data_IF_647737238818
#
_entry.id   IF_647737238818
#
_cell.length_a   1.000
_cell.length_b   1.000
_cell.length_c   1.000
_cell.angle_alpha   90.00
_cell.angle_beta   90.00
_cell.angle_gamma   90.00
#
_symmetry.space_group_name_H-M   'P 1'
#
loop_
_entity.id
_entity.type
_entity.pdbx_description
1 polymer ?
#
# COMPACT_ATOMS: atom_id res chain seq x y z
N UNK A 1 -9.39 -4.85 14.68
CA UNK A 1 -8.60 -5.98 16.06
C UNK A 1 -6.95 -4.93 16.34
N UNK A 2 -6.89 -5.16 17.10
CA UNK A 2 -5.82 -4.29 17.67
C UNK A 2 -4.73 -5.25 18.38
N UNK A 3 -3.45 -4.80 19.11
CA UNK A 3 -2.23 -4.96 19.77
C UNK A 3 -1.47 -6.06 19.53
N UNK A 4 -0.70 -6.49 19.38
CA UNK A 4 0.84 -6.50 19.24
C UNK A 4 0.54 -8.23 18.25
N UNK A 5 -0.44 -8.94 19.06
CA UNK A 5 -0.98 -10.15 18.14
C UNK A 5 -1.36 -10.35 16.80
N UNK A 6 -1.93 -8.63 16.31
CA UNK A 6 -2.64 -8.69 14.68
C UNK A 6 -0.87 -7.92 14.14
N UNK A 7 -0.07 -8.04 14.46
CA UNK A 7 1.11 -7.80 13.58
C UNK A 7 1.71 -9.24 13.05
N UNK A 8 0.99 -10.27 13.77
CA UNK A 8 2.28 -11.45 13.67
C UNK A 8 0.75 -12.35 12.89
N UNK A 9 -0.09 -11.96 12.80
CA UNK A 9 -1.65 -12.61 12.56
C UNK A 9 -1.47 -12.36 11.28
N UNK A 10 -3.09 -12.84 10.19
CA UNK A 10 -3.12 -13.25 8.30
C UNK A 10 -3.15 -11.79 8.48
N UNK A 11 -3.20 -10.65 8.73
CA UNK A 11 -3.42 -9.29 8.38
C UNK A 11 -2.17 -8.26 8.44
N UNK A 12 -1.35 -9.08 9.39
CA UNK A 12 0.18 -8.60 9.74
C UNK A 12 1.11 -7.69 8.61
N UNK A 13 0.90 -8.76 7.54
CA UNK A 13 2.11 -8.46 6.31
C UNK A 13 1.52 -7.10 5.43
N UNK A 14 -0.34 -6.88 5.82
CA UNK A 14 -0.13 -5.22 5.06
C UNK A 14 -0.39 -4.16 5.91
N UNK A 15 0.33 -4.14 7.07
CA UNK A 15 0.28 -3.50 8.34
C UNK A 15 2.38 -2.82 8.06
N UNK A 16 2.74 -4.26 8.14
CA UNK A 16 4.09 -4.08 7.49
C UNK A 16 4.40 -3.59 6.29
N UNK A 17 3.99 -3.80 5.20
CA UNK A 17 3.69 -3.75 3.89
C UNK A 17 3.40 -1.81 3.45
N UNK A 18 2.83 -1.31 4.46
CA UNK A 18 2.42 -0.49 4.28
C UNK A 18 3.77 0.72 4.08
N UNK A 19 4.71 0.21 5.31
CA UNK A 19 5.59 0.81 5.48
C UNK A 19 6.48 1.70 4.01
N UNK A 20 7.31 0.68 3.30
CA UNK A 20 7.49 1.13 2.28
C UNK A 20 6.92 1.56 1.35
N UNK A 21 5.70 1.20 1.08
CA UNK A 21 4.79 1.62 0.48
C UNK A 21 4.69 3.32 0.78
N UNK A 22 4.31 3.98 2.02
CA UNK A 22 4.51 5.18 1.91
C UNK A 22 5.91 5.94 1.89
N UNK A 23 6.98 5.13 2.19
CA UNK A 23 8.27 5.52 1.81
C UNK A 23 8.69 6.21 0.22
N UNK A 24 7.91 4.75 -0.88
CA UNK A 24 7.98 5.17 -1.87
C UNK A 24 6.90 6.15 -2.64
N UNK A 25 5.89 6.38 -2.04
CA UNK A 25 4.99 7.56 -1.84
C UNK A 25 5.51 8.73 -1.80
N UNK A 26 6.51 9.05 -0.56
CA UNK A 26 7.19 10.37 -0.25
C UNK A 26 8.17 10.82 -1.02
N UNK A 27 9.07 9.61 -1.60
CA UNK A 27 10.52 9.60 -2.40
C UNK A 27 9.57 10.22 -3.78
N UNK A 28 8.84 9.64 -4.27
CA UNK A 28 7.96 10.49 -5.44
C UNK A 28 8.05 11.27 -5.61
N UNK A 29 7.60 12.16 -4.88
CA UNK A 29 7.10 13.52 -4.80
C UNK A 29 8.32 14.92 -5.35
N UNK A 30 9.56 14.05 -4.97
CA UNK A 30 10.31 14.75 -5.63
C UNK A 30 11.15 14.31 -7.01
N UNK A 31 10.17 13.59 -7.57
CA UNK A 31 10.30 13.32 -9.33
C UNK A 31 9.92 13.63 -10.24
N UNK A 32 9.81 14.85 -11.05
CA UNK A 32 9.84 15.67 -12.24
C UNK A 32 9.02 14.92 -12.90
N UNK A 33 9.36 13.60 -13.10
CA UNK A 33 8.61 12.50 -13.79
C UNK A 33 7.19 12.37 -13.53
N UNK A 34 6.16 12.43 -14.06
CA UNK A 34 5.21 12.23 -13.58
C UNK A 34 4.95 10.69 -13.52
N UNK A 35 5.23 9.89 -14.70
CA UNK A 35 5.04 8.60 -15.18
C UNK A 35 6.30 7.60 -13.95
N UNK A 36 7.49 8.01 -13.94
CA UNK A 36 8.16 7.62 -12.99
C UNK A 36 7.65 7.49 -11.50
N UNK A 37 7.02 8.72 -10.91
CA UNK A 37 6.46 9.14 -9.56
C UNK A 37 5.20 7.75 -9.52
N UNK A 38 4.48 7.76 -10.73
CA UNK A 38 3.41 6.93 -10.13
C UNK A 38 3.70 5.47 -10.49
N UNK A 39 4.99 5.48 -11.19
CA UNK A 39 5.03 4.34 -11.59
C UNK A 39 5.79 3.59 -9.85
N UNK A 40 6.53 4.54 -9.10
CA UNK A 40 6.95 4.64 -8.08
C UNK A 40 6.02 4.11 -6.84
N UNK A 41 4.68 4.99 -6.98
CA UNK A 41 3.91 4.94 -5.98
C UNK A 41 2.96 3.20 -6.20
N UNK A 42 2.66 2.86 -7.40
CA UNK A 42 2.16 2.00 -7.72
C UNK A 42 3.25 0.28 -7.19
N UNK A 43 4.98 0.82 -7.47
CA UNK A 43 5.62 -0.17 -6.61
C UNK A 43 5.64 -0.62 -5.50
N UNK A 44 5.29 0.58 -4.43
CA UNK A 44 4.72 0.79 -3.23
C UNK A 44 3.61 0.11 -2.99
N UNK A 45 2.37 0.21 -3.76
CA UNK A 45 1.39 -0.14 -3.48
C UNK A 45 1.30 -1.90 -3.24
N UNK A 46 2.19 -1.99 -4.58
CA UNK A 46 2.73 -4.21 -4.82
C UNK A 46 3.26 -4.24 -4.02
N UNK A 47 4.18 -4.02 -3.54
CA UNK A 47 5.19 -4.10 -2.07
C UNK A 47 4.33 -4.17 -0.68
N UNK A 48 2.86 -3.55 -0.65
CA UNK A 48 2.12 -3.72 0.26
C UNK A 48 0.86 -5.22 0.41
N UNK A 49 0.83 -5.91 -1.04
CA UNK A 49 -0.09 -6.55 -1.26
C UNK A 49 0.97 -8.18 -1.27
N UNK A 50 2.34 -8.08 -1.57
CA UNK A 50 3.11 -8.49 -1.55
C UNK A 50 3.48 -9.19 -0.32
N UNK A 51 3.74 -8.27 0.37
CA UNK A 51 3.94 -8.91 2.17
C UNK A 51 2.74 -8.78 2.77
N UNK A 52 1.69 -8.39 2.21
CA UNK A 52 0.63 -9.11 3.01
C UNK A 52 0.10 -10.43 3.02
N UNK A 53 -0.01 -10.99 1.57
CA UNK A 53 -0.37 -12.34 0.97
C UNK A 53 0.76 -13.18 1.20
N UNK A 54 1.89 -12.84 1.81
CA UNK A 54 3.01 -13.25 1.45
C UNK A 54 3.02 -14.14 3.56
N UNK A 55 2.78 -13.03 4.20
CA UNK A 55 2.49 -13.65 5.76
C UNK A 55 0.85 -13.99 5.91
N UNK A 56 -0.13 -14.63 4.99
CA UNK A 56 -1.30 -14.98 5.10
C UNK A 56 -0.68 -15.79 4.72
N UNK A 57 -0.27 -16.45 3.59
CA UNK A 57 -0.14 -17.82 3.34
C UNK A 57 0.85 -18.42 4.44
N UNK A 58 2.03 -17.95 4.65
CA UNK A 58 2.52 -18.38 5.92
C UNK A 58 2.05 -18.72 7.48
N UNK A 59 1.10 -17.97 7.32
CA UNK A 59 0.33 -18.48 9.01
C UNK A 59 -1.22 -18.90 8.88
N UNK A 60 -1.91 -19.26 7.40
CA UNK A 60 -2.74 -19.68 7.21
C UNK A 60 -2.73 -21.42 6.25
N UNK A 61 -1.27 -21.36 5.66
CA UNK A 61 -1.14 -22.41 5.01
C UNK A 61 -2.19 -22.89 4.04
N UNK A 62 -1.63 -21.65 3.00
CA UNK A 62 -2.51 -21.56 1.47
C UNK A 62 -1.48 -21.42 0.71
N UNK A 63 -2.02 -21.90 -0.74
CA UNK A 63 -1.37 -21.49 -2.23
C UNK A 63 -1.39 -20.14 -2.26
N UNK A 64 -0.82 -19.55 -3.37
CA UNK A 64 -0.32 -18.13 -3.48
C UNK A 64 -1.62 -17.47 -4.87
N UNK A 65 -2.30 -18.50 -5.60
CA UNK A 65 -3.58 -18.29 -6.62
C UNK A 65 -4.91 -18.08 -5.45
N UNK A 66 -5.51 -18.52 -5.30
CA UNK A 66 -6.39 -18.58 -3.73
C UNK A 66 -6.21 -17.37 -2.65
N UNK A 67 -5.09 -17.55 -2.51
CA UNK A 67 -4.96 -16.18 -1.65
C UNK A 67 -4.74 -14.78 -1.94
N UNK A 68 -3.87 -14.41 -3.20
CA UNK A 68 -4.18 -13.07 -3.86
C UNK A 68 -5.51 -13.02 -4.37
N UNK A 69 -6.37 -14.06 -4.71
CA UNK A 69 -7.98 -13.60 -5.47
C UNK A 69 -8.81 -12.98 -4.16
N UNK A 70 -8.06 -14.16 -3.03
CA UNK A 70 -9.08 -13.57 -1.60
C UNK A 70 -8.72 -12.48 -1.10
N UNK A 71 -7.76 -12.18 -1.01
CA UNK A 71 -7.37 -11.10 0.19
C UNK A 71 -6.56 -10.04 -0.63
N UNK A 72 -6.26 -10.02 -1.92
CA UNK A 72 -5.73 -8.74 -2.54
C UNK A 72 -5.85 -8.04 -3.39
N UNK A 73 -6.41 -9.03 -4.80
CA UNK A 73 -7.00 -8.62 -6.10
C UNK A 73 -8.85 -7.69 -5.65
N UNK A 74 -9.82 -8.20 -4.98
CA UNK A 74 -10.86 -7.13 -4.80
C UNK A 74 -10.30 -5.92 -4.19
N UNK A 75 -9.24 -5.88 -3.16
CA UNK A 75 -9.16 -4.47 -2.37
C UNK A 75 -8.03 -3.46 -3.48
N UNK A 76 -7.58 -4.24 -4.42
CA UNK A 76 -6.43 -3.63 -5.36
C UNK A 76 -7.04 -1.89 -6.06
N UNK A 77 -8.59 -2.59 -6.24
CA UNK A 77 -9.32 -1.32 -6.49
C UNK A 77 -9.46 -0.49 -5.74
N UNK A 78 -9.89 -0.54 -4.45
CA UNK A 78 -10.04 0.09 -3.63
C UNK A 78 -8.97 0.89 -3.02
N UNK A 79 -8.02 0.61 -2.80
CA UNK A 79 -6.64 0.95 -2.66
C UNK A 79 -6.58 2.18 -3.45
N UNK A 80 -6.30 1.50 -5.21
CA UNK A 80 -6.00 2.85 -6.44
C UNK A 80 -7.20 4.11 -5.83
N UNK A 81 -8.45 3.67 -5.63
CA UNK A 81 -9.48 4.74 -5.51
C UNK A 81 -8.93 5.54 -4.48
N UNK A 82 -8.27 4.83 -3.49
CA UNK A 82 -7.71 5.71 -1.82
C UNK A 82 -6.66 6.56 -2.46
N UNK A 83 -5.52 5.83 -3.33
CA UNK A 83 -4.25 6.69 -3.74
C UNK A 83 -5.08 8.07 -4.50
N UNK A 84 -5.68 7.67 -5.53
CA UNK A 84 -6.50 9.19 -6.43
C UNK A 84 -7.17 10.33 -5.30
N UNK A 85 -8.06 9.71 -4.60
CA UNK A 85 -8.57 10.64 -3.51
C UNK A 85 -7.59 11.44 -2.78
N UNK A 86 -6.15 10.93 -2.42
CA UNK A 86 -5.12 10.82 -1.22
C UNK A 86 -4.86 12.22 -2.02
N UNK A 87 -4.35 11.84 -3.72
CA UNK A 87 -3.66 12.54 -4.07
C UNK A 87 -4.14 14.02 -4.44
N UNK A 88 -5.15 13.97 -4.88
CA UNK A 88 -6.75 14.67 -4.99
C UNK A 88 -6.44 15.61 -3.79
N UNK A 89 -6.95 15.20 -2.98
CA UNK A 89 -6.84 16.25 -1.20
C UNK A 89 -5.56 16.95 -1.33
N UNK A 90 -4.41 16.41 -1.37
CA UNK A 90 -3.01 16.63 -2.06
C UNK A 90 -2.92 18.02 -2.02
N UNK A 91 -3.52 17.77 -3.55
CA UNK A 91 -3.87 19.32 -4.45
C UNK A 91 -4.09 20.43 -3.43
N UNK A 92 -5.23 20.18 -3.16
CA UNK A 92 -5.87 21.39 -1.85
C UNK A 92 -5.14 21.23 -0.72
N UNK A 93 -4.57 20.91 -0.10
CA UNK A 93 -3.62 20.55 1.03
C UNK A 93 -2.68 22.00 0.65
N UNK A 94 -1.89 21.46 -0.57
CA UNK A 94 -0.82 22.15 -0.24
C UNK A 94 -0.75 23.77 -1.17
N UNK A 95 -2.02 24.23 -0.75
CA UNK A 95 -2.30 25.72 -1.24
C UNK A 95 -2.34 26.26 0.20
N UNK A 96 -2.67 25.68 1.40
CA UNK A 96 -2.74 26.02 2.09
C UNK A 96 -1.57 25.81 3.61
N UNK A 97 -1.01 24.69 3.28
CA UNK A 97 -0.22 24.00 4.15
C UNK A 97 1.12 24.03 3.02
N UNK A 98 2.21 24.92 3.77
CA UNK A 98 3.34 24.79 3.24
C UNK A 98 4.17 22.90 3.73
N UNK A 99 3.78 22.30 2.58
CA UNK A 99 4.25 20.81 2.48
C UNK A 99 5.36 21.53 2.09
N UNK A 100 6.53 21.02 2.97
CA UNK A 100 8.10 20.63 2.40
C UNK A 100 8.17 19.64 1.50
#
# INVERSE_FOLDING_TARGET
RSGLGTLFGVTGGFIFGFIPFVIMCGLARNIKNKVVAIALCIAGLITCHLAGVIQFMIVSNTAFIPTVVAISLPYMIKDIASCVIAYLVYMQLKKVITVE
#
